data_IF_611665399900
#
_entry.id   IF_611665399900
#
_cell.length_a   1.000
_cell.length_b   1.000
_cell.length_c   1.000
_cell.angle_alpha   90.00
_cell.angle_beta   90.00
_cell.angle_gamma   90.00
#
_symmetry.space_group_name_H-M   'P 1'
#
loop_
_entity.id
_entity.type
_entity.pdbx_description
1 polymer ?
#
# COMPACT_ATOMS: atom_id res chain seq x y z
N UNK A 1 9.34 6.58 -12.39
CA UNK A 1 8.09 6.41 -11.92
C UNK A 1 7.35 8.02 -10.92
N UNK A 2 7.13 8.43 -11.36
CA UNK A 2 6.37 9.23 -10.46
C UNK A 2 5.11 9.06 -10.65
N UNK A 3 4.06 9.18 -8.76
CA UNK A 3 3.11 8.91 -8.37
C UNK A 3 2.32 10.18 -8.08
N UNK A 4 0.91 10.24 -8.83
CA UNK A 4 0.37 10.69 -9.10
C UNK A 4 -1.16 11.37 -7.71
N UNK A 5 -1.31 11.70 -6.81
CA UNK A 5 -1.58 11.82 -5.90
C UNK A 5 -2.87 12.52 -6.36
N UNK A 6 -4.18 12.52 -6.40
CA UNK A 6 -5.48 13.48 -6.62
C UNK A 6 -6.25 13.77 -5.27
N UNK A 7 -5.64 15.19 -5.22
CA UNK A 7 -6.50 15.74 -4.04
C UNK A 7 -7.10 17.22 -4.76
N UNK A 8 -8.03 17.00 -5.21
CA UNK A 8 -8.89 18.12 -5.71
C UNK A 8 -8.04 19.16 -6.80
N UNK A 9 -8.06 19.07 -7.76
CA UNK A 9 -7.91 19.70 -9.13
C UNK A 9 -6.39 20.40 -9.42
N UNK A 10 -5.50 19.91 -8.48
CA UNK A 10 -4.08 20.17 -7.97
C UNK A 10 -3.52 18.65 -8.54
N UNK A 11 -2.64 18.60 -9.28
CA UNK A 11 -1.74 17.36 -9.81
C UNK A 11 -0.26 17.87 -8.91
N UNK A 12 -0.23 17.62 -7.50
CA UNK A 12 1.09 17.57 -7.03
C UNK A 12 1.61 16.18 -7.10
N UNK A 13 3.06 16.13 -8.34
CA UNK A 13 3.86 15.33 -8.55
C UNK A 13 4.76 15.25 -7.59
N UNK A 14 4.69 14.07 -6.31
CA UNK A 14 5.47 14.16 -5.06
C UNK A 14 6.66 13.68 -5.47
N UNK A 15 7.71 13.34 -5.15
CA UNK A 15 8.76 12.32 -5.09
C UNK A 15 7.91 10.84 -4.44
N UNK A 16 7.60 9.90 -4.84
CA UNK A 16 7.38 8.54 -3.94
C UNK A 16 8.05 8.53 -2.58
N UNK A 17 8.98 8.92 -2.66
CA UNK A 17 9.62 8.48 -1.41
C UNK A 17 8.99 9.54 0.17
N UNK A 18 8.38 11.03 -0.76
CA UNK A 18 7.69 11.85 0.61
C UNK A 18 6.03 11.71 0.53
N UNK A 19 5.68 10.37 -0.20
CA UNK A 19 4.18 9.81 -0.15
C UNK A 19 4.24 9.10 1.27
N UNK A 20 2.65 9.43 1.99
CA UNK A 20 2.52 8.50 3.27
C UNK A 20 1.23 8.35 2.74
N UNK A 21 0.73 6.73 2.71
CA UNK A 21 -0.46 6.42 2.34
C UNK A 21 -0.99 6.03 3.88
N UNK A 22 -2.49 6.56 3.88
CA UNK A 22 -3.24 5.54 5.18
C UNK A 22 -3.39 4.04 4.69
N UNK A 23 -3.73 3.03 5.81
CA UNK A 23 -4.30 2.11 5.61
C UNK A 23 -5.33 1.79 4.31
N UNK A 24 -6.47 2.46 4.29
CA UNK A 24 -7.13 2.59 3.20
C UNK A 24 -6.53 2.75 1.54
N UNK A 25 -5.46 3.66 1.77
CA UNK A 25 -4.78 4.26 0.55
C UNK A 25 -4.21 3.44 -0.06
N UNK A 26 -3.07 2.48 1.17
CA UNK A 26 -1.85 1.26 0.73
C UNK A 26 -3.16 -0.02 0.41
N UNK A 27 -3.83 -0.55 0.87
CA UNK A 27 -4.94 -1.68 0.75
C UNK A 27 -5.34 -1.39 -1.04
N UNK A 28 -5.85 0.05 -1.54
CA UNK A 28 -6.36 -0.15 -2.22
C UNK A 28 -5.11 -0.05 -4.16
N UNK A 29 -3.84 0.74 -3.45
CA UNK A 29 -2.67 0.79 -4.34
C UNK A 29 -2.51 -0.72 -4.44
N UNK A 30 -2.11 -1.55 -3.36
CA UNK A 30 -2.20 -3.30 -3.66
C UNK A 30 -3.32 -3.76 -4.00
N UNK A 31 -4.45 -3.31 -4.87
CA UNK A 31 -5.70 -3.99 -4.83
C UNK A 31 -5.76 -5.33 -3.66
N UNK A 32 -5.32 -4.70 -2.23
CA UNK A 32 -6.55 -5.92 -1.47
C UNK A 32 -7.60 -5.12 -0.43
N UNK A 33 -8.99 -5.76 -0.30
CA UNK A 33 -9.66 -5.16 0.91
C UNK A 33 -9.13 -4.69 2.20
N UNK A 34 -9.55 -3.64 2.84
CA UNK A 34 -8.76 -3.21 3.81
C UNK A 34 -8.91 -4.09 4.81
N UNK A 35 -9.46 -5.16 5.13
CA UNK A 35 -9.63 -6.29 5.88
C UNK A 35 -8.52 -7.32 5.85
N UNK A 36 -8.38 -7.84 4.92
CA UNK A 36 -7.14 -8.28 4.34
C UNK A 36 -5.79 -7.92 4.84
N UNK A 37 -5.52 -6.57 4.07
CA UNK A 37 -4.30 -5.69 4.04
C UNK A 37 -4.47 -5.22 5.52
N UNK A 38 -5.42 -5.47 6.44
CA UNK A 38 -4.45 -5.05 7.95
C UNK A 38 -4.37 -6.61 8.81
N UNK A 39 -5.20 -7.55 8.35
CA UNK A 39 -5.27 -8.95 8.56
C UNK A 39 -3.58 -9.56 8.22
N UNK A 40 -3.52 -9.66 6.98
CA UNK A 40 -2.49 -10.67 6.32
C UNK A 40 -1.16 -9.52 5.89
N UNK A 41 -1.62 -8.73 5.16
CA UNK A 41 -0.57 -8.15 4.25
C UNK A 41 0.38 -7.74 5.35
N UNK A 42 -0.19 -6.42 6.05
CA UNK A 42 1.07 -5.93 7.18
C UNK A 42 1.93 -7.08 8.02
N UNK A 43 1.11 -8.23 8.14
CA UNK A 43 1.83 -8.98 9.28
C UNK A 43 2.63 -10.03 8.43
N UNK A 44 3.18 -9.64 6.76
CA UNK A 44 4.24 -10.31 6.45
C UNK A 44 5.37 -10.13 7.19
N UNK A 45 6.33 -10.59 6.76
CA UNK A 45 7.62 -10.40 8.05
C UNK A 45 8.74 -9.39 6.66
N UNK A 46 8.03 -9.21 5.61
CA UNK A 46 8.67 -8.74 4.62
C UNK A 46 8.55 -7.21 4.30
N UNK A 47 7.22 -6.93 4.85
CA UNK A 47 6.57 -5.70 4.68
C UNK A 47 6.89 -4.66 5.06
N UNK A 48 7.37 -3.36 4.48
CA UNK A 48 8.06 -2.64 4.73
C UNK A 48 7.07 -1.96 6.33
N UNK A 49 7.76 -1.43 7.34
CA UNK A 49 7.50 -1.13 8.53
C UNK A 49 6.90 0.41 8.49
N UNK A 50 5.34 0.39 9.28
CA UNK A 50 5.27 2.26 9.04
C UNK A 50 5.85 3.10 10.16
N UNK A 51 5.32 4.38 9.69
CA UNK A 51 5.68 5.32 11.12
C UNK A 51 4.12 5.53 11.25
N UNK A 52 4.55 5.83 12.51
CA UNK A 52 3.13 6.02 13.51
C UNK A 52 2.63 7.14 13.77
N UNK A 53 2.10 7.91 13.44
CA UNK A 53 1.37 9.35 13.68
C UNK A 53 0.57 9.61 15.23
N UNK A 54 1.70 10.48 15.92
CA UNK A 54 0.81 9.93 17.63
C UNK A 54 -0.26 10.87 17.43
N UNK A 55 -0.47 12.13 16.85
CA UNK A 55 -1.58 13.10 17.14
C UNK A 55 -2.41 13.28 16.82
N UNK A 56 -2.67 12.21 15.71
CA UNK A 56 -4.20 11.71 15.73
C UNK A 56 -4.42 10.32 15.92
N UNK A 57 -5.00 9.48 16.75
CA UNK A 57 -5.55 8.44 17.76
C UNK A 57 -5.34 7.69 16.55
N UNK A 58 -5.09 6.97 15.48
CA UNK A 58 -5.77 5.97 14.38
C UNK A 58 -4.84 5.79 13.30
N UNK A 59 -3.52 6.89 12.97
CA UNK A 59 -3.00 6.44 11.97
C UNK A 59 -1.88 6.07 11.54
N UNK A 60 -1.71 4.36 11.58
CA UNK A 60 -0.42 4.09 10.84
C UNK A 60 -0.51 4.72 9.24
N UNK A 61 1.41 5.36 9.12
CA UNK A 61 1.53 5.06 7.43
C UNK A 61 2.10 4.48 6.50
N UNK A 62 1.84 4.46 5.05
CA UNK A 62 2.70 3.51 4.79
C UNK A 62 3.49 3.97 3.78
N UNK A 63 5.08 4.59 3.48
CA UNK A 63 5.70 5.17 2.73
C UNK A 63 5.42 4.46 1.28
N UNK A 64 5.06 5.08 0.02
CA UNK A 64 4.48 4.98 -0.99
C UNK A 64 6.02 3.83 -1.75
N UNK A 65 6.92 4.53 -1.58
CA UNK A 65 8.47 4.01 -1.96
C UNK A 65 8.72 2.67 -2.13
N UNK A 66 8.75 2.50 -0.57
CA UNK A 66 8.93 1.12 0.40
C UNK A 66 7.97 0.30 -0.40
N UNK A 67 6.21 0.74 -0.12
CA UNK A 67 5.63 -0.51 -0.35
C UNK A 67 5.87 -0.64 -2.26
N UNK A 68 5.85 0.34 -3.14
CA UNK A 68 6.50 -0.13 -4.55
C UNK A 68 7.40 -0.71 -4.41
N UNK A 69 9.16 -0.72 -3.31
CA UNK A 69 10.20 -1.95 -3.74
C UNK A 69 9.17 -2.90 -3.27
N UNK A 70 9.03 -3.32 -2.33
CA UNK A 70 8.92 -4.41 -1.76
C UNK A 70 7.47 -5.28 -2.95
N UNK A 71 6.79 -4.30 -3.19
CA UNK A 71 5.73 -4.91 -4.84
C UNK A 71 6.47 -5.63 -5.63
N UNK A 72 7.86 -4.52 -6.09
CA UNK A 72 8.77 -5.21 -7.23
C UNK A 72 9.65 -6.44 -6.76
N UNK A 73 10.06 -6.78 -5.32
CA UNK A 73 11.01 -7.38 -4.96
C UNK A 73 10.16 -8.56 -4.78
N UNK A 74 8.96 -8.77 -4.34
CA UNK A 74 7.92 -9.75 -3.86
C UNK A 74 8.52 -11.30 -4.76
N UNK A 75 8.62 -12.12 -4.23
CA UNK A 75 8.58 -13.53 -5.07
C UNK A 75 7.26 -13.99 -5.57
N UNK A 76 7.34 -14.20 -7.10
CA UNK A 76 5.93 -14.96 -7.90
C UNK A 76 5.01 -15.69 -7.21
N UNK A 77 5.79 -16.77 -5.78
CA UNK A 77 4.78 -17.83 -5.38
C UNK A 77 4.24 -16.75 -3.91
N UNK A 78 4.35 -15.97 -3.59
CA UNK A 78 3.65 -14.59 -2.78
C UNK A 78 2.43 -13.71 -3.73
N UNK A 79 2.66 -13.99 -4.81
CA UNK A 79 1.78 -12.93 -5.87
C UNK A 79 0.24 -13.48 -5.64
N UNK A 80 -0.23 -13.00 -4.94
CA UNK A 80 -1.93 -12.96 -5.40
C UNK A 80 -2.21 -14.48 -6.08
N UNK A 81 -2.45 -15.02 -5.49
CA UNK A 81 -3.12 -16.73 -6.95
C UNK A 81 -4.47 -15.78 -7.19
N UNK A 82 -4.04 -15.32 -8.28
CA UNK A 82 -5.20 -14.91 -9.61
C UNK A 82 -6.04 -16.32 -9.82
N UNK A 83 -6.82 -16.55 -8.39
CA UNK A 83 -8.20 -17.33 -8.31
C UNK A 83 -8.70 -16.77 -9.42
N UNK A 84 -8.86 -18.34 -9.77
CA UNK A 84 -9.67 -18.82 -11.48
C UNK A 84 -11.15 -17.80 -10.98
N UNK A 85 -11.02 -16.85 -12.22
CA UNK A 85 -12.58 -16.30 -12.67
C UNK A 85 -13.64 -17.43 -11.98
N UNK A 86 -14.13 -16.62 -10.74
CA UNK A 86 -15.33 -17.29 -10.06
C UNK A 86 -16.47 -17.57 -11.58
N UNK A 87 -16.25 -18.77 -12.22
CA UNK A 87 -17.27 -18.94 -13.16
C UNK A 87 -19.03 -18.55 -12.56
N UNK A 88 -19.60 -17.59 -13.10
CA UNK A 88 -21.04 -17.42 -13.02
C UNK A 88 -21.68 -18.09 -13.76
#
# INVERSE_FOLDING_TARGET
MTAITNVGDFVVALPPRDIWLTDEQAATFLSYSLVHFKSHVICLGDFPAPRYIMANSKGRRWNLESISKWLRNRPETTKKVVGRPRKI
#
